data_IF_818916138628
#
_entry.id   IF_818916138628
#
_cell.length_a   1.000
_cell.length_b   1.000
_cell.length_c   1.000
_cell.angle_alpha   90.00
_cell.angle_beta   90.00
_cell.angle_gamma   90.00
#
_symmetry.space_group_name_H-M   'P 1'
#
loop_
_entity.id
_entity.type
_entity.pdbx_description
1 polymer ?
#
# COMPACT_ATOMS: atom_id res chain seq x y z
N UNK A 1 -43.11 21.73 34.79
CA UNK A 1 -43.67 20.59 33.84
C UNK A 1 -42.23 20.84 32.71
N UNK A 2 -40.80 20.13 32.63
CA UNK A 2 -40.17 20.15 31.35
C UNK A 2 -39.81 18.86 30.81
N UNK A 3 -39.97 18.24 29.78
CA UNK A 3 -40.13 16.84 29.23
C UNK A 3 -38.45 16.64 29.07
N UNK A 4 -37.92 15.69 29.81
CA UNK A 4 -36.82 15.20 28.81
C UNK A 4 -37.03 13.97 28.19
N UNK A 5 -36.39 14.32 26.49
CA UNK A 5 -36.51 13.53 25.17
C UNK A 5 -35.51 12.90 25.62
N UNK A 6 -35.34 12.09 25.99
CA UNK A 6 -34.72 10.31 25.33
C UNK A 6 -33.97 10.06 24.28
N UNK A 7 -33.10 10.44 24.29
CA UNK A 7 -31.85 9.96 23.14
C UNK A 7 -31.74 8.64 23.42
N UNK A 8 -31.98 8.05 22.26
CA UNK A 8 -31.91 6.77 22.28
C UNK A 8 -30.71 6.62 21.90
N UNK A 9 -29.84 5.68 22.45
CA UNK A 9 -28.04 5.52 22.47
C UNK A 9 -27.94 4.22 21.58
N UNK A 10 -27.03 3.24 20.75
CA UNK A 10 -26.70 2.34 20.44
C UNK A 10 -26.00 1.75 20.94
N UNK A 11 -26.70 0.90 22.29
CA UNK A 11 -26.08 0.81 23.31
C UNK A 11 -25.40 -0.86 23.19
N UNK A 12 -25.16 -1.61 22.69
CA UNK A 12 -24.44 -3.19 22.80
C UNK A 12 -23.51 -3.56 21.87
N UNK A 13 -23.16 -2.97 20.68
CA UNK A 13 -21.59 -3.46 19.88
C UNK A 13 -20.84 -2.64 20.88
N UNK A 14 -20.80 -1.42 21.20
CA UNK A 14 -19.73 -0.21 22.31
C UNK A 14 -19.30 -1.02 23.41
N UNK A 15 -19.93 -2.25 23.87
CA UNK A 15 -19.83 -2.74 24.95
C UNK A 15 -18.95 -4.15 24.83
N UNK A 16 -19.12 -4.75 23.70
CA UNK A 16 -18.60 -6.63 23.19
C UNK A 16 -16.82 -6.06 22.56
N UNK A 17 -16.70 -5.06 22.34
CA UNK A 17 -15.25 -4.45 22.00
C UNK A 17 -14.34 -3.95 22.93
N UNK A 18 -15.16 -3.31 23.70
CA UNK A 18 -14.35 -2.86 25.29
C UNK A 18 -13.88 -3.77 25.74
N UNK A 19 -14.53 -4.80 25.79
CA UNK A 19 -13.72 -6.32 26.51
C UNK A 19 -12.86 -6.93 25.62
N UNK A 20 -12.29 -6.80 24.72
CA UNK A 20 -11.41 -7.29 23.86
C UNK A 20 -9.74 -6.43 24.18
N UNK A 21 -9.78 -5.15 23.93
CA UNK A 21 -9.10 -4.92 24.91
C UNK A 21 -8.70 -4.43 26.52
N UNK A 22 -9.71 -5.23 27.30
CA UNK A 22 -9.66 -5.83 28.11
C UNK A 22 -9.14 -6.95 29.05
N UNK A 23 -9.38 -8.01 27.80
CA UNK A 23 -8.10 -9.11 27.72
C UNK A 23 -6.55 -8.71 27.47
N UNK A 24 -6.14 -7.86 27.17
CA UNK A 24 -4.90 -7.85 26.42
C UNK A 24 -3.91 -6.72 27.80
N UNK A 25 -4.90 -6.26 29.25
CA UNK A 25 -4.05 -5.29 29.97
C UNK A 25 -4.27 -6.29 31.33
N UNK A 26 -4.39 -7.21 31.69
CA UNK A 26 -3.81 -8.01 33.00
C UNK A 26 -2.42 -7.31 33.69
N UNK A 27 -2.64 -6.47 33.85
CA UNK A 27 -0.81 -5.79 34.52
C UNK A 27 -0.72 -4.42 35.32
N UNK A 28 -2.23 -3.74 35.53
CA UNK A 28 -1.67 -2.41 36.09
C UNK A 28 -2.46 -2.02 37.56
N UNK A 29 -2.41 -1.71 38.59
CA UNK A 29 -3.02 -1.47 39.72
C UNK A 29 -2.71 -0.06 39.87
N UNK A 30 -4.11 0.63 40.37
CA UNK A 30 -3.60 2.43 40.81
C UNK A 30 -3.11 2.34 42.46
N UNK A 31 -2.65 3.31 42.56
CA UNK A 31 -2.20 4.00 44.14
C UNK A 31 -3.27 4.00 45.10
N UNK A 32 -4.54 3.59 44.82
CA UNK A 32 -5.99 3.52 45.97
C UNK A 32 -5.85 2.02 46.14
N UNK A 33 -5.52 0.77 45.67
CA UNK A 33 -5.30 -0.24 45.96
C UNK A 33 -7.12 -0.84 45.36
N UNK A 34 -7.76 -0.15 44.40
CA UNK A 34 -9.03 -0.48 44.27
C UNK A 34 -8.57 -0.16 42.42
N UNK A 35 -8.98 -1.37 41.31
CA UNK A 35 -9.00 -0.74 40.21
C UNK A 35 -9.85 -0.62 39.38
N UNK A 36 -9.98 0.74 38.86
CA UNK A 36 -11.10 1.20 37.78
C UNK A 36 -11.48 1.01 36.93
N UNK A 37 -12.16 0.41 36.43
CA UNK A 37 -12.36 -1.15 36.05
C UNK A 37 -12.78 -1.02 34.63
N UNK A 38 -12.68 0.44 34.04
CA UNK A 38 -12.33 0.79 32.95
C UNK A 38 -11.46 1.18 31.86
N UNK A 39 -11.10 1.42 30.44
CA UNK A 39 -10.79 2.37 29.50
C UNK A 39 -11.69 3.66 29.63
N UNK A 40 -13.04 3.34 29.71
CA UNK A 40 -13.28 4.55 29.63
C UNK A 40 -14.19 5.04 31.05
N UNK A 41 -13.85 4.35 32.22
CA UNK A 41 -13.80 4.67 33.39
C UNK A 41 -12.23 5.64 33.65
N UNK A 42 -11.32 5.77 33.08
CA UNK A 42 -10.06 6.29 32.63
C UNK A 42 -10.32 7.39 32.50
N UNK A 43 -10.90 7.34 31.27
CA UNK A 43 -11.62 8.77 30.17
C UNK A 43 -12.37 9.36 30.46
N UNK A 44 -13.28 9.23 31.55
CA UNK A 44 -14.20 9.84 32.40
C UNK A 44 -14.07 10.30 33.84
N UNK A 45 -12.61 10.13 34.16
CA UNK A 45 -12.36 10.35 35.37
C UNK A 45 -11.08 11.04 34.91
N UNK A 46 -10.69 11.39 33.92
CA UNK A 46 -9.16 12.48 33.57
C UNK A 46 -7.92 12.09 34.52
N UNK A 47 -8.00 10.74 34.76
CA UNK A 47 -6.31 10.55 35.73
C UNK A 47 -5.36 10.43 34.99
N UNK A 48 -4.18 10.65 35.55
CA UNK A 48 -3.13 10.10 34.24
C UNK A 48 -2.32 9.18 35.36
N UNK A 49 -2.45 8.53 33.98
CA UNK A 49 -1.64 6.94 34.14
C UNK A 49 0.27 7.18 34.94
N UNK A 50 0.20 6.81 35.93
CA UNK A 50 1.70 7.15 36.61
C UNK A 50 1.67 5.67 36.90
N UNK A 51 2.96 5.95 36.20
CA UNK A 51 4.34 4.72 37.03
C UNK A 51 3.90 2.84 36.21
N UNK A 52 4.71 2.84 35.12
CA UNK A 52 5.01 1.69 34.54
C UNK A 52 7.10 2.17 34.13
N UNK A 53 7.80 0.71 34.19
CA UNK A 53 8.87 0.98 33.65
C UNK A 53 8.63 1.20 32.63
N UNK A 54 9.53 2.25 32.17
CA UNK A 54 10.07 2.38 30.38
C UNK A 54 10.89 1.28 30.07
N UNK A 55 10.44 0.05 28.85
CA UNK A 55 11.34 -0.19 28.48
C UNK A 55 12.46 0.50 27.22
N UNK A 56 13.86 0.70 27.85
CA UNK A 56 14.27 1.79 27.43
C UNK A 56 14.34 1.44 25.56
N UNK A 57 13.79 2.80 25.49
CA UNK A 57 13.67 3.29 24.05
C UNK A 57 15.12 2.58 23.28
N UNK A 58 15.21 2.56 22.08
CA UNK A 58 16.13 2.25 21.16
C UNK A 58 16.61 3.50 21.23
N UNK A 59 17.98 3.95 20.86
CA UNK A 59 18.84 4.99 20.81
C UNK A 59 18.13 5.95 19.45
N UNK A 60 17.05 7.12 19.57
CA UNK A 60 17.47 8.04 18.84
C UNK A 60 18.45 8.46 17.74
N UNK A 61 18.33 8.10 16.32
CA UNK A 61 19.56 8.42 15.50
C UNK A 61 20.55 7.13 15.33
N UNK A 62 19.74 5.47 15.71
CA UNK A 62 20.30 4.09 14.82
C UNK A 62 20.69 4.39 13.62
N UNK A 63 21.67 4.33 13.20
CA UNK A 63 21.73 3.92 11.86
C UNK A 63 20.98 2.49 11.05
N UNK A 64 21.37 2.36 9.80
CA UNK A 64 20.47 1.10 8.98
C UNK A 64 21.60 0.04 10.02
N UNK A 65 20.97 -1.14 9.91
CA UNK A 65 22.10 -2.51 10.32
C UNK A 65 21.59 -3.62 9.51
N UNK A 66 22.69 -3.96 9.16
CA UNK A 66 22.93 -5.20 8.14
C UNK A 66 22.72 -6.69 8.89
N UNK A 67 21.71 -7.35 8.40
CA UNK A 67 21.80 -8.45 9.73
C UNK A 67 21.66 -9.66 8.39
N UNK A 68 22.36 -11.04 7.92
CA UNK A 68 22.23 -11.68 6.92
C UNK A 68 21.30 -11.06 5.32
N UNK A 69 20.28 -11.47 5.21
CA UNK A 69 19.70 -11.08 3.94
C UNK A 69 19.20 -9.57 3.72
N UNK A 70 19.28 -9.26 5.10
CA UNK A 70 18.14 -7.72 5.75
C UNK A 70 18.60 -6.96 5.70
N UNK A 71 18.20 -5.70 5.73
CA UNK A 71 18.74 -4.31 6.13
C UNK A 71 17.51 -3.60 6.78
N UNK A 72 17.89 -3.77 8.73
CA UNK A 72 16.78 -3.06 9.45
C UNK A 72 17.04 -1.46 9.44
N UNK A 73 15.49 -0.58 9.24
CA UNK A 73 15.94 0.78 9.27
C UNK A 73 15.14 0.87 10.46
N UNK A 74 15.45 1.90 11.62
CA UNK A 74 15.19 2.72 12.56
C UNK A 74 14.24 3.99 12.82
N UNK A 75 14.35 4.49 11.47
CA UNK A 75 14.20 6.00 11.33
C UNK A 75 13.59 6.44 10.05
N UNK A 76 12.13 6.39 9.72
CA UNK A 76 11.28 6.44 8.54
C UNK A 76 12.36 7.20 7.41
N UNK A 77 12.87 8.40 7.55
CA UNK A 77 14.01 9.11 6.52
C UNK A 77 15.33 8.35 5.74
N UNK A 78 15.79 7.42 6.85
CA UNK A 78 16.65 6.50 6.51
C UNK A 78 15.48 5.23 5.23
N UNK A 79 14.57 4.85 5.23
CA UNK A 79 13.55 4.19 4.90
C UNK A 79 13.57 4.56 3.52
N UNK A 80 13.23 5.77 3.56
CA UNK A 80 12.36 6.57 2.37
C UNK A 80 13.41 6.92 1.25
N UNK A 81 14.54 7.09 1.93
CA UNK A 81 16.03 7.54 1.02
C UNK A 81 16.18 6.25 0.23
N UNK A 82 16.30 5.07 0.77
CA UNK A 82 16.83 3.92 0.71
C UNK A 82 15.11 3.10 -0.48
N UNK A 83 13.86 3.90 -0.75
CA UNK A 83 12.73 3.52 -1.28
C UNK A 83 12.21 4.72 -1.50
N UNK A 84 12.36 5.61 -2.48
CA UNK A 84 11.47 6.94 -2.69
C UNK A 84 10.49 6.82 -3.08
N UNK A 85 9.51 7.29 -3.06
CA UNK A 85 7.77 7.81 -3.46
C UNK A 85 7.27 6.01 -3.42
N UNK A 86 7.23 5.21 -2.28
CA UNK A 86 6.60 4.39 -2.25
C UNK A 86 5.37 4.93 -1.74
N UNK A 87 4.05 4.52 -1.85
CA UNK A 87 2.88 4.59 -1.48
C UNK A 87 2.51 4.31 -0.19
N UNK A 88 2.08 4.54 0.52
CA UNK A 88 1.85 4.41 2.52
C UNK A 88 0.37 3.75 2.71
N UNK A 89 -0.18 3.12 2.96
CA UNK A 89 -1.29 2.46 3.75
C UNK A 89 -1.18 3.27 5.08
N UNK A 90 -2.15 4.43 4.93
CA UNK A 90 -2.03 5.11 6.14
C UNK A 90 -3.87 5.23 6.84
N UNK A 91 -4.48 4.32 6.18
CA UNK A 91 -5.61 4.21 6.69
C UNK A 91 -6.95 5.00 6.97
N UNK A 92 -6.41 6.55 6.01
CA UNK A 92 -7.08 7.84 6.71
C UNK A 92 -8.24 7.73 5.70
N UNK A 93 -8.48 6.69 4.81
CA UNK A 93 -10.23 6.80 4.56
C UNK A 93 -11.35 5.92 5.03
N UNK A 94 -10.69 5.10 6.13
CA UNK A 94 -11.40 4.56 6.86
C UNK A 94 -12.24 5.13 7.65
N UNK A 95 -13.84 4.29 7.79
CA UNK A 95 -15.00 5.22 8.39
C UNK A 95 -15.26 5.51 10.18
N UNK A 96 -14.69 5.86 10.60
CA UNK A 96 -13.98 6.00 12.01
C UNK A 96 -13.58 7.38 12.45
N UNK A 97 -14.66 8.43 13.14
CA UNK A 97 -14.38 9.03 13.81
C UNK A 97 -13.45 9.46 15.05
N UNK A 98 -13.12 10.40 15.05
CA UNK A 98 -12.27 11.09 16.55
C UNK A 98 -12.44 10.14 18.05
N UNK A 99 -11.57 9.89 18.73
CA UNK A 99 -12.07 9.31 20.00
C UNK A 99 -12.38 7.67 19.63
N UNK A 100 -12.82 7.39 18.68
CA UNK A 100 -13.68 6.00 18.41
C UNK A 100 -12.77 4.61 18.20
N UNK A 101 -13.12 3.57 18.14
CA UNK A 101 -13.13 2.38 17.64
C UNK A 101 -13.56 1.66 17.31
N UNK A 102 -13.50 0.80 15.97
CA UNK A 102 -14.82 0.38 15.08
C UNK A 102 -14.14 -1.28 15.26
N UNK A 103 -14.63 -2.50 15.31
CA UNK A 103 -14.42 -3.59 14.92
C UNK A 103 -14.50 -3.62 13.33
N UNK A 104 -13.04 -4.86 12.72
CA UNK A 104 -13.55 -4.71 11.71
C UNK A 104 -12.64 -6.46 11.18
N UNK A 105 -13.87 -6.78 10.22
CA UNK A 105 -14.12 -7.98 9.73
C UNK A 105 -12.54 -8.38 9.51
N UNK A 106 -11.47 -9.60 9.50
CA UNK A 106 -10.50 -9.75 8.27
C UNK A 106 -10.90 -10.91 7.53
N UNK A 107 -10.10 -10.85 6.63
CA UNK A 107 -8.77 -10.08 5.72
C UNK A 107 -9.29 -8.78 6.06
N UNK A 108 -8.49 -7.38 6.09
CA UNK A 108 -8.45 -6.57 5.56
C UNK A 108 -7.50 -5.76 3.76
N UNK A 109 -8.31 -5.79 2.94
CA UNK A 109 -7.24 -5.86 1.65
C UNK A 109 -8.44 -4.86 0.80
N UNK A 110 -7.79 -4.80 -0.67
CA UNK A 110 -8.32 -4.17 -1.92
C UNK A 110 -9.64 -3.68 -1.86
N UNK A 111 -10.23 -5.19 -1.94
CA UNK A 111 -11.95 -5.84 -1.40
C UNK A 111 -12.82 -5.40 -1.06
N UNK A 112 -12.24 -4.81 0.66
CA UNK A 112 -12.46 -4.67 1.88
C UNK A 112 -14.05 -3.97 1.08
N UNK A 113 -15.19 -4.25 1.83
CA UNK A 113 -16.35 -3.98 2.07
C UNK A 113 -17.37 -4.23 3.02
N UNK A 114 -17.07 -3.61 4.28
CA UNK A 114 -17.49 -3.76 5.69
C UNK A 114 -17.85 -2.13 6.26
N UNK A 115 -18.26 -2.47 7.58
CA UNK A 115 -18.64 -0.74 8.53
C UNK A 115 -17.02 -0.17 8.33
N UNK A 116 -16.13 -0.61 8.40
CA UNK A 116 -14.44 -0.08 8.69
C UNK A 116 -13.73 0.50 7.41
N UNK A 117 -14.24 -0.17 6.35
CA UNK A 117 -13.65 0.33 4.60
C UNK A 117 -14.63 -0.26 3.62
N UNK A 118 -14.93 0.86 2.59
CA UNK A 118 -15.26 0.65 1.41
C UNK A 118 -14.19 0.28 0.30
N UNK A 119 -14.65 -0.86 -0.62
CA UNK A 119 -13.69 -1.67 -1.44
C UNK A 119 -12.30 -0.12 -2.65
N UNK A 120 -11.31 -0.59 -2.08
CA UNK A 120 -10.11 0.66 -2.65
C UNK A 120 -9.78 1.51 -1.62
N UNK A 121 -10.43 1.42 -0.65
CA UNK A 121 -9.60 1.78 0.55
C UNK A 121 -8.20 1.74 1.07
N UNK A 122 -7.64 0.29 1.07
CA UNK A 122 -6.87 -0.35 1.85
C UNK A 122 -6.42 -0.71 0.27
N UNK A 123 -4.65 0.09 0.36
CA UNK A 123 -4.01 -0.66 -1.19
C UNK A 123 -3.93 -1.57 -1.47
N UNK A 124 -3.84 -1.85 -2.53
CA UNK A 124 -3.71 -3.50 -3.62
C UNK A 124 -2.59 -3.98 -2.56
N UNK A 125 -2.33 -5.62 -2.69
CA UNK A 125 -1.20 -6.09 -2.59
C UNK A 125 -0.88 -6.48 -0.97
N UNK A 126 -1.51 -6.08 0.16
CA UNK A 126 -1.47 -6.18 0.91
C UNK A 126 -2.94 -6.85 2.07
N UNK A 127 -2.51 -7.71 2.87
CA UNK A 127 -3.90 -8.09 3.64
C UNK A 127 -3.71 -8.39 4.81
N UNK A 128 -4.31 -7.68 5.73
CA UNK A 128 -3.97 -7.42 6.68
C UNK A 128 -5.07 -8.58 8.10
N UNK A 129 -4.45 -9.45 8.84
CA UNK A 129 -5.48 -10.40 9.12
C UNK A 129 -4.47 -10.62 10.83
N UNK A 130 -5.11 -11.56 11.27
CA UNK A 130 -4.64 -12.04 12.44
C UNK A 130 -4.08 -13.74 12.08
N UNK A 131 -3.77 -14.75 13.16
CA UNK A 131 -3.52 -15.92 13.44
C UNK A 131 -4.20 -16.69 13.55
N UNK A 132 -5.53 -16.32 14.34
CA UNK A 132 -7.07 -16.77 14.96
C UNK A 132 -7.98 -15.82 14.18
N UNK A 133 -9.38 -16.57 13.68
CA UNK A 133 -10.29 -15.83 13.37
C UNK A 133 -11.45 -16.19 14.74
N UNK A 134 -12.05 -14.57 15.42
CA UNK A 134 -13.12 -14.94 16.65
C UNK A 134 -14.36 -14.68 16.16
N UNK A 135 -14.62 -14.66 14.81
CA UNK A 135 -16.00 -14.20 14.62
C UNK A 135 -16.15 -12.65 13.84
N UNK A 136 -14.81 -12.41 13.35
CA UNK A 136 -15.02 -11.08 12.67
C UNK A 136 -14.78 -9.48 13.64
N UNK A 137 -14.15 -9.96 15.03
CA UNK A 137 -13.78 -9.18 15.70
C UNK A 137 -12.70 -8.58 16.21
N UNK A 138 -12.01 -9.18 15.08
CA UNK A 138 -10.10 -9.55 15.50
C UNK A 138 -9.22 -8.37 15.31
N UNK A 139 -9.63 -7.42 14.68
CA UNK A 139 -9.36 -6.55 14.23
C UNK A 139 -10.13 -5.22 14.39
N UNK A 140 -9.47 -3.75 14.64
CA UNK A 140 -9.89 -2.48 14.93
C UNK A 140 -9.35 -1.27 14.20
N UNK A 141 -10.42 -1.16 13.80
CA UNK A 141 -10.11 0.57 12.99
C UNK A 141 -10.08 1.40 14.27
N UNK A 142 -9.08 1.97 14.70
CA UNK A 142 -8.66 2.84 15.44
C UNK A 142 -8.88 4.56 15.33
N UNK A 143 -9.81 5.44 15.56
CA UNK A 143 -9.53 6.65 15.14
C UNK A 143 -7.95 7.72 15.74
N UNK A 144 -8.28 8.74 15.47
CA UNK A 144 -7.67 9.87 16.26
C UNK A 144 -8.26 10.25 17.43
N UNK A 145 -7.13 10.59 18.08
CA UNK A 145 -7.45 10.85 19.44
C UNK A 145 -7.97 9.49 20.43
N UNK A 146 -8.27 8.93 20.14
CA UNK A 146 -8.65 7.17 21.25
C UNK A 146 -6.90 6.81 21.57
N UNK A 147 -7.13 6.88 23.09
CA UNK A 147 -5.53 6.75 23.50
C UNK A 147 -4.08 7.78 22.89
N UNK A 148 -4.62 8.92 22.56
CA UNK A 148 -3.65 9.88 22.05
C UNK A 148 -2.92 9.08 20.65
N UNK A 149 -3.96 8.41 19.98
CA UNK A 149 -3.79 8.31 19.03
C UNK A 149 -3.35 9.06 17.59
N UNK A 150 -2.26 9.48 17.10
CA UNK A 150 -2.34 10.67 16.51
C UNK A 150 -3.41 10.36 14.62
N UNK A 151 -3.30 9.51 14.39
CA UNK A 151 -3.60 9.00 12.59
C UNK A 151 -4.70 7.70 13.03
N UNK A 152 -5.48 7.26 11.91
CA UNK A 152 -6.31 6.20 12.40
C UNK A 152 -5.34 5.33 12.09
N UNK A 153 -5.26 3.91 12.87
CA UNK A 153 -4.46 2.45 12.31
C UNK A 153 -5.45 1.55 12.52
N UNK A 154 -5.10 0.25 12.21
CA UNK A 154 -5.61 -0.96 12.45
C UNK A 154 -5.03 -1.69 13.65
N UNK A 155 -5.77 -2.17 14.79
CA UNK A 155 -5.04 -2.48 15.77
C UNK A 155 -5.62 -4.31 16.47
N UNK A 156 -5.05 -5.13 16.60
CA UNK A 156 -5.81 -6.28 17.13
C UNK A 156 -6.31 -6.12 18.71
N UNK A 157 -7.75 -6.57 18.38
CA UNK A 157 -8.54 -7.08 19.49
C UNK A 157 -8.47 -7.89 20.54
N UNK A 158 -8.20 -9.15 19.68
CA UNK A 158 -8.16 -10.55 20.29
C UNK A 158 -6.73 -10.71 20.80
N UNK A 159 -6.47 -10.56 22.29
CA UNK A 159 -5.03 -11.11 22.70
C UNK A 159 -5.24 -12.70 23.34
N UNK A 160 -4.34 -13.22 23.11
CA UNK A 160 -2.82 -13.05 22.63
C UNK A 160 -3.14 -13.95 21.09
N UNK A 161 -3.34 -12.99 20.54
CA UNK A 161 -3.31 -13.40 18.65
C UNK A 161 -2.08 -12.05 18.47
N UNK A 162 -1.68 -13.07 16.67
CA UNK A 162 -0.17 -11.98 16.33
C UNK A 162 -1.14 -11.00 14.94
N UNK A 163 -0.50 -10.04 14.79
CA UNK A 163 -1.20 -9.01 13.24
C UNK A 163 0.15 -9.37 12.78
N UNK A 164 -0.64 -10.11 11.41
CA UNK A 164 -0.09 -10.61 10.06
C UNK A 164 -0.35 -9.12 8.78
N UNK A 165 0.66 -9.13 8.28
CA UNK A 165 0.62 -8.54 7.22
C UNK A 165 0.98 -9.89 6.09
N UNK A 166 0.27 -10.00 5.32
CA UNK A 166 0.49 -10.97 3.94
C UNK A 166 0.32 -10.62 2.91
N UNK A 167 1.37 -10.76 1.94
CA UNK A 167 1.52 -10.31 0.96
C UNK A 167 1.32 -11.26 -0.37
N UNK A 168 0.02 -11.28 -0.61
CA UNK A 168 -0.51 -12.60 -1.61
C UNK A 168 0.33 -12.79 -2.91
N UNK A 169 1.02 -11.78 -3.44
CA UNK A 169 1.87 -11.87 -4.65
C UNK A 169 3.06 -12.46 -4.41
N UNK A 170 3.48 -11.85 -2.73
CA UNK A 170 5.41 -12.69 -2.43
C UNK A 170 6.45 -12.02 -2.73
N UNK A 171 6.03 -10.51 -3.55
CA UNK A 171 7.24 -9.98 -4.13
C UNK A 171 7.58 -8.66 -3.18
N UNK A 172 7.07 -8.90 -2.26
CA UNK A 172 7.90 -7.37 -0.85
C UNK A 172 9.59 -7.71 -0.63
N UNK A 173 10.12 -6.84 -0.95
CA UNK A 173 11.25 -6.43 -0.29
C UNK A 173 11.98 -5.02 0.33
N UNK A 174 10.93 -4.51 0.76
CA UNK A 174 10.80 -3.20 1.76
C UNK A 174 9.61 -3.14 1.94
N UNK A 175 9.78 -3.14 3.25
CA UNK A 175 8.61 -2.56 4.05
C UNK A 175 8.66 -1.85 5.47
N UNK A 176 8.12 -0.76 5.92
CA UNK A 176 8.53 0.07 6.36
C UNK A 176 7.00 0.37 7.22
N UNK A 177 7.21 0.44 8.30
CA UNK A 177 5.43 0.72 9.13
C UNK A 177 5.99 1.57 10.80
N UNK A 178 4.79 1.86 11.09
CA UNK A 178 4.77 2.11 12.60
C UNK A 178 4.13 1.52 13.66
N UNK A 179 4.76 0.79 14.03
CA UNK A 179 4.44 -0.29 15.36
C UNK A 179 4.00 0.74 16.39
N UNK A 180 2.86 0.25 17.24
CA UNK A 180 1.99 0.78 17.70
C UNK A 180 1.96 -0.47 19.17
N UNK A 181 2.22 0.36 20.56
CA UNK A 181 1.53 -1.00 21.62
C UNK A 181 0.79 0.43 22.77
N UNK A 182 -0.71 0.25 22.80
CA UNK A 182 -1.57 1.23 23.18
C UNK A 182 -1.25 1.62 25.00
N UNK A 183 -0.37 0.49 25.71
CA UNK A 183 -0.72 0.56 26.90
C UNK A 183 0.86 0.52 27.52
N UNK A 184 1.84 -0.34 27.40
CA UNK A 184 3.14 -0.71 27.66
C UNK A 184 3.91 -0.44 26.71
N UNK A 185 5.09 0.53 26.01
CA UNK A 185 5.90 0.48 25.46
C UNK A 185 7.05 -0.65 25.36
N UNK A 186 6.93 -1.42 23.90
CA UNK A 186 8.04 -2.93 24.40
C UNK A 186 8.32 -3.21 23.15
N UNK A 187 9.01 -4.01 23.35
CA UNK A 187 9.54 -4.80 21.99
C UNK A 187 8.39 -6.12 21.34
N UNK A 188 8.03 -6.09 20.33
CA UNK A 188 7.26 -6.57 19.64
C UNK A 188 8.41 -8.06 19.06
N UNK A 189 8.09 -8.57 18.96
CA UNK A 189 8.02 -9.88 18.56
C UNK A 189 8.05 -10.10 17.00
N UNK A 190 9.24 -9.79 15.97
CA UNK A 190 8.39 -9.84 14.66
C UNK A 190 9.59 -11.22 13.97
N UNK A 191 8.08 -12.09 13.32
CA UNK A 191 8.63 -13.11 12.21
C UNK A 191 8.47 -12.29 10.59
N UNK A 192 9.83 -12.63 10.00
CA UNK A 192 9.84 -12.21 8.46
C UNK A 192 9.74 -13.30 7.52
N UNK A 193 8.78 -13.75 6.64
CA UNK A 193 8.44 -15.03 6.08
C UNK A 193 8.59 -14.77 4.51
N UNK A 194 9.47 -15.28 3.40
CA UNK A 194 9.64 -15.07 2.11
C UNK A 194 9.92 -16.32 1.51
N UNK A 195 10.44 -16.16 0.41
CA UNK A 195 10.49 -17.03 -1.08
C UNK A 195 11.34 -18.22 -0.73
N UNK A 196 11.63 -19.28 -0.96
CA UNK A 196 12.79 -20.60 -0.72
C UNK A 196 12.63 -20.74 0.46
N UNK A 197 11.64 -20.79 1.42
CA UNK A 197 11.63 -21.27 3.13
C UNK A 197 12.60 -20.05 3.56
N UNK A 198 12.55 -18.90 3.01
CA UNK A 198 13.42 -17.64 3.90
C UNK A 198 12.57 -17.35 5.10
N UNK A 199 13.52 -17.12 6.35
CA UNK A 199 12.75 -17.05 7.61
C UNK A 199 13.28 -16.29 8.11
N UNK A 200 13.05 -15.08 9.01
CA UNK A 200 13.86 -14.12 10.18
C UNK A 200 13.13 -14.09 11.11
N UNK A 201 13.64 -13.93 12.46
CA UNK A 201 12.99 -13.68 13.12
C UNK A 201 13.98 -12.37 14.22
N UNK A 202 13.18 -11.15 14.37
CA UNK A 202 14.03 -10.16 14.95
C UNK A 202 12.99 -9.27 16.06
N UNK A 203 13.67 -8.20 16.58
CA UNK A 203 12.50 -7.60 17.71
C UNK A 203 12.51 -5.53 17.23
N UNK A 204 11.35 -5.68 17.25
CA UNK A 204 11.00 -4.03 16.95
C UNK A 204 10.40 -2.92 18.24
N UNK A 205 10.78 -2.12 18.39
CA UNK A 205 10.14 -1.15 19.45
C UNK A 205 8.96 -0.57 18.70
N UNK A 206 7.90 -0.72 19.34
CA UNK A 206 6.61 0.07 19.29
C UNK A 206 6.14 1.10 20.73
N UNK A 207 5.99 2.06 20.00
CA UNK A 207 5.58 3.30 21.13
C UNK A 207 4.09 3.26 21.19
N UNK A 208 3.56 4.71 22.31
CA UNK A 208 2.63 3.91 22.36
C UNK A 208 1.59 5.70 21.47
N UNK A 209 2.64 6.38 21.10
CA UNK A 209 2.06 7.05 19.52
C UNK A 209 2.64 6.47 18.52
N UNK A 210 3.07 5.18 17.89
CA UNK A 210 3.70 4.94 16.36
C UNK A 210 5.04 5.21 17.08
N UNK A 211 5.78 4.31 16.47
CA UNK A 211 7.42 4.08 16.11
C UNK A 211 7.66 3.63 15.06
N UNK A 212 8.44 4.03 13.75
CA UNK A 212 8.92 3.37 12.89
C UNK A 212 9.71 2.69 12.83
N UNK A 213 9.58 1.32 12.11
CA UNK A 213 10.36 0.12 12.34
C UNK A 213 10.19 -0.11 10.39
N UNK A 214 11.46 -0.95 9.90
CA UNK A 214 11.02 -1.29 8.48
C UNK A 214 12.42 -1.93 8.27
N UNK A 215 12.42 -2.65 7.09
CA UNK A 215 13.43 -3.67 6.61
C UNK A 215 13.67 -3.70 5.03
N UNK A 216 14.60 -3.57 4.44
CA UNK A 216 15.14 -4.16 3.23
C UNK A 216 15.33 -5.67 3.17
N UNK A 217 15.23 -6.36 2.56
CA UNK A 217 15.19 -7.77 2.01
C UNK A 217 15.73 -8.10 0.34
N UNK A 218 16.95 -8.98 0.58
CA UNK A 218 17.66 -9.11 -0.98
C UNK A 218 16.49 -10.68 -1.63
N UNK A 219 15.90 -11.10 -0.48
CA UNK A 219 14.80 -12.15 -0.64
C UNK A 219 13.17 -11.46 -1.09
N UNK A 220 12.44 -12.25 -1.58
CA UNK A 220 11.24 -11.44 -1.93
C UNK A 220 10.00 -12.07 -0.50
N UNK A 221 9.52 -11.44 0.13
CA UNK A 221 8.81 -11.94 1.61
C UNK A 221 7.24 -11.41 1.24
N UNK A 222 6.89 -12.75 1.92
CA UNK A 222 5.15 -12.89 1.56
C UNK A 222 4.54 -12.85 2.94
N UNK A 223 5.30 -12.72 4.34
CA UNK A 223 4.23 -12.76 5.28
C UNK A 223 5.29 -11.66 6.27
N UNK A 224 4.78 -11.15 6.73
CA UNK A 224 5.54 -10.46 8.48
C UNK A 224 4.53 -11.20 9.78
N UNK A 225 5.04 -11.34 10.58
CA UNK A 225 4.00 -11.30 11.43
C UNK A 225 4.87 -10.82 12.56
N UNK A 226 3.74 -10.14 13.57
CA UNK A 226 4.04 -8.97 14.21
C UNK A 226 3.20 -9.83 15.80
N UNK A 227 3.99 -10.01 16.92
CA UNK A 227 3.55 -10.63 18.00
C UNK A 227 3.96 -9.92 19.55
N UNK A 228 2.87 -9.81 19.84
CA UNK A 228 3.52 -8.77 21.96
C UNK A 228 3.56 -10.02 22.65
N UNK A 229 5.14 -9.90 22.93
CA UNK A 229 5.76 -10.80 24.08
C UNK A 229 4.76 -10.73 25.59
N UNK A 230 3.70 -9.77 25.42
CA UNK A 230 3.37 -9.52 27.30
C UNK A 230 1.79 -9.18 26.56
N UNK A 231 1.38 -9.80 25.55
CA UNK A 231 -0.06 -10.36 25.33
C UNK A 231 -0.97 -8.70 25.30
N UNK A 232 0.11 -7.71 24.81
CA UNK A 232 -0.54 -6.35 24.35
C UNK A 232 -1.50 -6.20 23.12
N UNK A 233 -2.14 -5.34 23.01
CA UNK A 233 -2.68 -5.22 21.39
C UNK A 233 -1.65 -4.54 20.60
N UNK A 234 -1.10 -5.32 19.59
CA UNK A 234 -0.33 -4.98 18.40
C UNK A 234 -1.04 -4.22 17.01
N UNK A 235 -0.88 -3.28 17.27
CA UNK A 235 -1.28 -2.16 16.23
C UNK A 235 0.15 -2.07 15.29
N UNK A 236 -0.59 -1.30 14.06
CA UNK A 236 0.46 -0.85 12.70
C UNK A 236 -0.32 0.30 11.78
N UNK A 237 0.56 1.23 11.90
CA UNK A 237 0.25 2.59 11.05
C UNK A 237 1.21 2.84 10.16
N UNK A 238 0.83 3.43 8.94
CA UNK A 238 2.00 4.11 8.41
C UNK A 238 2.61 3.11 7.28
N UNK A 239 1.90 1.78 6.81
CA UNK A 239 2.55 0.40 6.03
C UNK A 239 3.09 0.86 4.84
N UNK A 240 4.21 1.43 4.22
CA UNK A 240 5.24 1.13 3.05
C UNK A 240 5.67 0.24 2.48
N UNK A 241 5.31 -0.34 1.78
CA UNK A 241 6.11 -1.34 1.30
C UNK A 241 6.02 -1.25 -0.55
N UNK A 242 6.91 -2.01 -0.76
CA UNK A 242 7.19 -2.15 -2.53
C UNK A 242 7.64 -3.54 -2.48
N UNK A 243 6.47 -3.77 -4.33
CA UNK A 243 6.90 -5.15 -4.77
C UNK A 243 7.95 -5.15 -6.10
N UNK A 244 8.35 -6.35 -5.67
CA UNK A 244 9.85 -6.40 -7.29
C UNK A 244 8.90 -7.23 -8.36
N UNK A 245 7.82 -6.93 -8.24
CA UNK A 245 7.31 -7.04 -9.68
C UNK A 245 7.78 -6.01 -10.46
N UNK A 246 7.52 -6.25 -12.01
CA UNK A 246 7.85 -4.72 -12.89
C UNK A 246 6.31 -4.36 -12.65
N UNK A 247 5.30 -4.58 -11.60
CA UNK A 247 4.03 -3.48 -10.99
C UNK A 247 4.78 -2.74 -10.18
N UNK A 248 5.14 -2.12 -10.05
CA UNK A 248 4.95 -0.95 -9.21
C UNK A 248 3.53 -0.77 -10.04
N UNK A 249 2.13 -1.10 -8.71
CA UNK A 249 1.02 -0.65 -9.31
C UNK A 249 1.24 0.98 -10.52
N UNK A 250 0.77 0.41 -11.83
CA UNK A 250 0.59 1.36 -12.91
C UNK A 250 -0.36 1.80 -12.62
N UNK A 251 -0.82 2.90 -13.12
CA UNK A 251 -2.55 3.37 -13.60
C UNK A 251 -2.62 2.59 -14.95
N UNK A 252 -3.66 1.46 -14.93
CA UNK A 252 -3.97 0.87 -16.12
C UNK A 252 -4.41 2.05 -17.11
N UNK A 253 -3.91 2.44 -18.29
CA UNK A 253 -5.09 3.01 -19.01
C UNK A 253 -5.18 2.13 -20.45
N UNK A 254 -5.98 2.60 -21.50
CA UNK A 254 -6.17 2.25 -22.63
C UNK A 254 -5.60 2.62 -23.83
N UNK A 255 -4.88 1.79 -24.29
CA UNK A 255 -4.45 2.87 -25.65
C UNK A 255 -4.88 1.90 -26.99
N UNK A 256 -4.70 2.82 -28.07
CA UNK A 256 -4.93 1.93 -29.28
C UNK A 256 -3.64 2.08 -29.87
N UNK A 257 -3.25 0.97 -30.82
CA UNK A 257 -2.26 0.96 -31.75
C UNK A 257 -2.38 1.20 -33.12
N UNK A 258 -2.36 2.31 -33.97
CA UNK A 258 -3.24 2.60 -35.05
C UNK A 258 -4.40 2.85 -35.12
N UNK A 259 -4.89 3.89 -34.51
CA UNK A 259 -5.82 4.11 -34.21
C UNK A 259 -6.82 4.57 -35.26
N UNK A 260 -8.25 4.06 -35.47
CA UNK A 260 -8.76 3.79 -36.68
C UNK A 260 -8.51 2.37 -37.71
N UNK A 261 -7.60 1.59 -37.09
CA UNK A 261 -7.81 0.39 -37.85
C UNK A 261 -7.24 -0.66 -36.74
N UNK A 262 -8.86 -1.51 -36.47
CA UNK A 262 -9.03 -2.86 -35.94
C UNK A 262 -8.25 -3.92 -35.69
N UNK A 263 -7.15 -4.11 -37.09
CA UNK A 263 -6.49 -5.47 -36.50
C UNK A 263 -5.16 -4.77 -36.39
N UNK A 264 -4.77 -3.73 -36.09
CA UNK A 264 -3.66 -3.38 -35.34
C UNK A 264 -2.18 -3.82 -36.72
N UNK A 265 -2.52 -3.66 -38.14
CA UNK A 265 -1.57 -4.71 -38.68
C UNK A 265 -0.04 -3.82 -38.92
N UNK A 266 1.04 -4.64 -38.47
CA UNK A 266 2.30 -4.01 -38.37
C UNK A 266 2.76 -5.16 -39.53
N UNK A 267 3.54 -4.38 -41.01
CA UNK A 267 4.93 -5.24 -41.62
C UNK A 267 6.06 -4.84 -41.51
N UNK A 268 6.92 -5.98 -40.96
CA UNK A 268 8.18 -5.31 -40.22
C UNK A 268 9.24 -5.54 -41.84
N UNK A 269 10.26 -4.80 -41.31
CA UNK A 269 11.30 -3.82 -42.30
C UNK A 269 10.37 -3.02 -42.94
N UNK A 270 9.34 -2.11 -42.45
CA UNK A 270 8.48 -1.13 -43.09
C UNK A 270 9.67 0.05 -42.77
N UNK A 271 9.70 1.24 -43.33
CA UNK A 271 10.19 2.34 -42.32
C UNK A 271 9.27 3.15 -42.51
N UNK A 272 9.42 3.49 -41.56
CA UNK A 272 8.05 4.53 -40.66
C UNK A 272 7.72 4.64 -39.21
N UNK A 273 7.18 5.54 -38.26
CA UNK A 273 6.28 5.66 -37.53
C UNK A 273 5.25 4.86 -37.67
N UNK A 274 5.27 4.21 -36.01
CA UNK A 274 3.43 3.90 -35.72
C UNK A 274 3.16 4.46 -34.38
N UNK A 275 1.83 4.87 -35.02
CA UNK A 275 0.90 5.63 -34.13
C UNK A 275 0.02 5.07 -33.54
N UNK A 276 0.40 5.47 -31.75
CA UNK A 276 -0.36 4.69 -30.40
C UNK A 276 -1.00 6.17 -29.77
N UNK A 277 -2.90 5.64 -30.08
CA UNK A 277 -3.06 6.62 -28.92
C UNK A 277 -2.95 6.25 -27.84
N UNK A 278 -3.06 6.95 -26.51
CA UNK A 278 -3.25 7.08 -25.19
C UNK A 278 -4.30 7.83 -24.90
N UNK A 279 -5.76 6.61 -24.83
CA UNK A 279 -7.33 7.54 -24.24
C UNK A 279 -7.07 8.06 -22.95
N UNK A 280 -7.99 9.63 -22.85
CA UNK A 280 -8.33 10.06 -21.75
C UNK A 280 -9.54 9.26 -21.37
N UNK A 281 -9.58 8.91 -20.15
CA UNK A 281 -10.61 8.45 -19.69
C UNK A 281 -10.82 8.75 -18.06
N UNK A 282 -12.32 8.22 -17.67
CA UNK A 282 -12.90 8.66 -16.13
C UNK A 282 -11.66 8.65 -15.26
N UNK A 283 -11.20 9.57 -14.60
CA UNK A 283 -9.90 9.68 -13.88
C UNK A 283 -8.64 9.65 -14.17
N UNK A 284 -8.16 9.96 -15.28
CA UNK A 284 -6.91 9.98 -16.06
C UNK A 284 -7.13 10.61 -17.32
N UNK A 285 -6.45 11.96 -17.37
CA UNK A 285 -6.64 12.70 -18.67
C UNK A 285 -5.08 12.75 -19.31
N UNK A 286 -4.95 12.56 -20.50
CA UNK A 286 -3.86 11.90 -21.41
C UNK A 286 -3.05 13.22 -22.03
N UNK A 287 -3.82 14.20 -21.76
CA UNK A 287 -3.18 15.83 -22.20
C UNK A 287 -2.28 16.26 -21.31
N UNK A 288 -2.12 15.80 -19.93
CA UNK A 288 -1.20 16.22 -19.10
C UNK A 288 -0.08 15.36 -18.73
N UNK A 289 0.15 13.79 -19.54
CA UNK A 289 1.51 13.30 -19.74
C UNK A 289 2.54 13.91 -20.29
N UNK A 290 3.65 13.92 -19.58
CA UNK A 290 4.70 13.91 -20.31
C UNK A 290 5.25 12.94 -21.20
N UNK A 291 5.54 13.41 -22.49
CA UNK A 291 5.59 12.42 -23.69
C UNK A 291 7.07 11.70 -23.57
N UNK A 292 8.36 12.74 -23.11
CA UNK A 292 9.25 12.33 -22.44
C UNK A 292 9.50 11.03 -21.71
N UNK A 293 8.70 10.53 -20.86
CA UNK A 293 8.75 9.32 -19.97
C UNK A 293 8.11 8.42 -20.48
N UNK A 294 7.29 8.30 -21.49
CA UNK A 294 6.73 7.77 -22.54
C UNK A 294 7.77 6.79 -23.37
N UNK A 295 7.35 5.22 -23.04
CA UNK A 295 7.99 3.96 -23.99
C UNK A 295 7.17 2.99 -24.36
N UNK A 296 7.06 2.59 -25.81
CA UNK A 296 6.57 1.36 -26.10
C UNK A 296 7.58 0.00 -26.74
N UNK A 297 7.08 -1.05 -25.88
CA UNK A 297 7.86 -2.32 -26.61
C UNK A 297 6.91 -3.25 -25.67
N UNK A 298 8.05 -4.57 -25.67
CA UNK A 298 8.13 -6.12 -25.13
C UNK A 298 7.42 -5.63 -23.23
N UNK A 299 7.64 -4.58 -22.86
CA UNK A 299 7.58 -4.36 -21.72
C UNK A 299 8.54 -5.10 -20.48
N UNK A 300 9.91 -5.60 -20.87
CA UNK A 300 11.16 -6.13 -20.68
C UNK A 300 11.85 -5.01 -19.90
N UNK A 301 11.61 -3.63 -20.25
CA UNK A 301 12.33 -2.26 -19.11
C UNK A 301 13.56 -1.55 -20.25
N UNK A 302 13.29 -2.27 -21.35
CA UNK A 302 14.66 -1.20 -22.97
C UNK A 302 13.92 -1.40 -23.29
N UNK A 303 12.38 -0.61 -23.37
CA UNK A 303 11.36 -0.09 -24.69
C UNK A 303 11.05 0.71 -25.55
N UNK A 304 11.39 1.40 -26.33
CA UNK A 304 11.06 2.15 -27.41
C UNK A 304 10.99 3.35 -27.16
N UNK A 305 11.55 4.35 -26.78
CA UNK A 305 11.04 5.71 -26.61
C UNK A 305 9.98 6.60 -27.62
N UNK A 306 9.49 8.13 -27.16
CA UNK A 306 8.46 8.67 -28.63
C UNK A 306 9.66 8.96 -29.45
N UNK A 307 9.38 9.26 -30.82
CA UNK A 307 9.84 9.53 -31.76
C UNK A 307 9.72 11.23 -32.00
N UNK A 308 11.21 11.35 -32.20
CA UNK A 308 12.10 12.75 -32.56
C UNK A 308 11.98 13.29 -33.66
N UNK A 309 11.55 14.68 -34.49
CA UNK A 309 11.73 15.64 -35.48
C UNK A 309 13.28 15.38 -35.05
N UNK A 310 13.73 16.07 -36.75
CA UNK A 310 15.34 16.04 -36.41
C UNK A 310 15.49 17.56 -35.65
N UNK A 311 14.48 18.70 -35.34
CA UNK A 311 14.88 19.41 -34.52
C UNK A 311 14.24 19.17 -33.24
N UNK A 312 14.04 18.30 -32.51
CA UNK A 312 14.58 17.70 -31.07
C UNK A 312 12.87 17.81 -30.55
N UNK A 313 11.75 18.10 -31.36
CA UNK A 313 10.44 18.31 -31.11
C UNK A 313 10.11 16.88 -31.23
N UNK A 314 9.40 16.50 -30.15
CA UNK A 314 8.87 15.02 -29.92
C UNK A 314 7.59 14.47 -31.15
N UNK A 315 7.43 13.49 -31.67
CA UNK A 315 6.34 13.83 -32.17
C UNK A 315 4.70 13.35 -31.79
N UNK A 316 4.03 14.24 -30.67
CA UNK A 316 2.59 13.70 -30.37
C UNK A 316 1.78 14.87 -31.35
N UNK A 317 0.17 14.52 -30.98
CA UNK A 317 -0.50 15.75 -30.98
C UNK A 317 -1.94 15.34 -29.71
N UNK A 318 -2.92 16.39 -29.53
CA UNK A 318 -3.89 15.87 -29.19
C UNK A 318 -5.19 16.07 -29.48
N UNK A 319 -5.92 15.15 -29.91
CA UNK A 319 -7.01 14.76 -30.94
C UNK A 319 -8.04 13.90 -29.66
N UNK A 320 -9.66 13.82 -30.09
CA UNK A 320 -10.57 12.85 -29.75
C UNK A 320 -10.34 11.69 -30.98
N UNK A 321 -10.04 10.19 -30.13
CA UNK A 321 -9.91 9.13 -31.63
C UNK A 321 -11.32 8.30 -30.81
N UNK A 322 -11.95 8.50 -29.85
CA UNK A 322 -12.72 7.41 -29.51
C UNK A 322 -14.27 7.78 -29.79
N UNK A 323 -14.35 9.64 -29.50
CA UNK A 323 -15.26 10.38 -29.84
C UNK A 323 -16.66 10.68 -29.03
N UNK A 324 -15.94 10.17 -27.62
CA UNK A 324 -16.07 10.38 -26.57
C UNK A 324 -16.06 12.06 -25.57
N UNK A 325 -15.93 12.90 -26.46
CA UNK A 325 -15.33 14.37 -26.07
C UNK A 325 -14.72 14.77 -24.99
N UNK A 326 -13.58 13.82 -24.71
CA UNK A 326 -12.65 14.10 -24.14
C UNK A 326 -11.02 14.18 -25.18
N UNK A 327 -10.48 15.08 -25.02
CA UNK A 327 -8.87 14.72 -25.82
C UNK A 327 -8.06 13.25 -25.62
N UNK A 328 -7.70 13.03 -26.40
CA UNK A 328 -6.35 11.87 -25.83
C UNK A 328 -5.48 12.23 -26.38
N UNK A 329 -4.25 11.84 -26.25
CA UNK A 329 -2.70 11.95 -26.38
C UNK A 329 -2.19 11.11 -27.56
N UNK A 330 -1.78 11.50 -28.70
CA UNK A 330 -1.22 10.71 -29.79
C UNK A 330 0.03 10.76 -30.16
N UNK A 331 0.84 9.38 -29.61
CA UNK A 331 2.41 9.35 -29.83
C UNK A 331 2.66 8.59 -30.85
N UNK A 332 3.77 8.79 -31.16
CA UNK A 332 4.66 8.12 -32.75
C UNK A 332 5.94 7.21 -31.80
N UNK A 333 6.02 5.98 -32.21
CA UNK A 333 7.39 5.25 -32.49
C UNK A 333 8.24 4.79 -33.15
N UNK A 334 9.53 4.89 -33.56
CA UNK A 334 9.88 4.22 -34.48
C UNK A 334 9.99 2.81 -34.61
N UNK A 335 9.42 2.49 -35.88
CA UNK A 335 8.98 0.56 -36.23
C UNK A 335 10.77 0.17 -36.52
N UNK A 336 11.32 1.19 -36.97
CA UNK A 336 13.15 0.65 -37.07
C UNK A 336 13.83 0.23 -35.39
N UNK A 337 13.21 1.41 -34.91
CA UNK A 337 13.61 1.11 -33.20
C UNK A 337 13.37 -0.32 -32.79
N UNK A 338 11.82 0.03 -33.03
CA UNK A 338 11.43 -1.13 -32.07
C UNK A 338 11.95 -2.66 -32.78
N UNK A 339 11.97 -2.90 -34.28
CA UNK A 339 12.58 -3.66 -34.54
C UNK A 339 13.97 -4.26 -34.06
N UNK A 340 15.03 -2.83 -33.87
CA UNK A 340 16.50 -3.25 -33.65
C UNK A 340 16.76 -3.36 -32.17
N UNK A 341 15.92 -2.65 -30.86
CA UNK A 341 16.22 -3.26 -29.92
C UNK A 341 14.85 -4.90 -29.51
N UNK A 342 14.21 -5.00 -30.22
CA UNK A 342 13.61 -6.42 -29.96
C UNK A 342 12.43 -6.28 -29.71
N UNK A 343 11.97 -5.30 -29.11
CA UNK A 343 9.91 -5.09 -29.18
C UNK A 343 9.14 -5.58 -30.16
N UNK A 344 9.91 -5.52 -30.45
CA UNK A 344 8.95 -5.83 -32.48
C UNK A 344 9.71 -6.94 -33.32
N UNK A 345 8.95 -8.27 -33.74
CA UNK A 345 9.77 -9.50 -34.21
C UNK A 345 7.93 -9.67 -34.84
N UNK A 346 8.81 -11.28 -35.48
CA UNK A 346 7.27 -11.97 -35.83
C UNK A 346 6.54 -13.10 -35.77
N UNK A 347 7.01 -12.92 -33.64
CA UNK A 347 6.26 -13.60 -33.01
C UNK A 347 5.55 -12.56 -31.87
N UNK A 348 5.99 -10.78 -32.29
CA UNK A 348 5.06 -10.24 -31.37
C UNK A 348 3.44 -10.15 -31.82
N UNK A 349 2.67 -10.16 -30.77
CA UNK A 349 1.00 -10.41 -30.81
C UNK A 349 0.42 -9.23 -29.58
N UNK A 350 1.19 -8.28 -29.29
CA UNK A 350 0.96 -7.66 -28.15
C UNK A 350 2.15 -6.18 -28.08
N UNK A 351 1.72 -5.31 -27.49
CA UNK A 351 2.92 -4.03 -27.38
C UNK A 351 2.27 -3.16 -26.10
N UNK A 352 3.19 -3.13 -25.22
CA UNK A 352 2.67 -2.39 -23.72
C UNK A 352 3.49 -1.27 -23.78
N UNK A 353 2.51 -0.12 -24.03
CA UNK A 353 2.64 1.87 -23.73
C UNK A 353 3.33 1.59 -22.12
N UNK A 354 4.10 2.67 -22.01
CA UNK A 354 4.42 2.50 -20.04
C UNK A 354 5.05 4.32 -20.34
N UNK A 355 4.83 4.78 -19.03
CA UNK A 355 5.06 5.99 -18.57
C UNK A 355 5.03 6.80 -17.61
N UNK A 356 5.39 8.07 -16.71
CA UNK A 356 5.25 8.26 -15.98
C UNK A 356 4.35 9.39 -15.66
N UNK A 357 3.95 9.55 -14.63
CA UNK A 357 2.89 10.66 -14.33
C UNK A 357 3.38 11.50 -13.25
N UNK A 358 3.15 13.36 -13.25
CA UNK A 358 3.43 13.81 -11.78
C UNK A 358 3.70 13.33 -10.69
N UNK A 359 4.20 13.24 -9.81
CA UNK A 359 4.77 13.19 -8.24
C UNK A 359 4.67 11.30 -8.70
N UNK A 360 5.21 10.71 -9.59
CA UNK A 360 6.21 9.41 -9.85
C UNK A 360 5.57 8.04 -10.27
N UNK A 361 4.23 8.40 -10.12
CA UNK A 361 3.47 7.21 -10.62
C UNK A 361 3.65 6.41 -11.89
N UNK A 362 4.08 5.60 -12.17
CA UNK A 362 3.85 4.93 -13.47
C UNK A 362 2.77 4.62 -13.82
N UNK A 363 1.89 4.64 -15.33
CA UNK A 363 0.87 4.43 -16.17
C UNK A 363 1.57 2.90 -17.01
N UNK A 364 0.52 2.57 -17.18
CA UNK A 364 0.62 1.42 -18.30
C UNK A 364 -0.49 0.78 -19.02
N UNK A 365 -0.14 0.63 -21.03
CA UNK A 365 -1.43 0.22 -21.54
C UNK A 365 -0.75 -0.91 -22.25
N UNK A 366 -1.58 -1.87 -22.72
CA UNK A 366 -1.29 -2.55 -24.07
C UNK A 366 -2.28 -2.87 -25.01
N UNK A 367 -2.21 -3.01 -26.45
CA UNK A 367 -2.67 -3.70 -27.50
C UNK A 367 -2.59 -4.73 -27.80
N UNK A 368 -3.05 -5.20 -28.78
CA UNK A 368 -2.91 -6.45 -29.32
C UNK A 368 -2.58 -6.09 -31.01
N UNK A 369 -1.55 -6.38 -31.53
CA UNK A 369 -0.91 -6.26 -32.65
C UNK A 369 -0.62 -7.87 -33.67
N UNK A 370 -1.12 -7.55 -35.00
CA UNK A 370 -0.69 -8.55 -36.05
C UNK A 370 0.28 -8.19 -37.14
N UNK A 371 1.37 -8.93 -36.82
CA UNK A 371 3.05 -8.88 -37.40
C UNK A 371 3.03 -9.38 -38.59
N UNK A 372 2.92 -8.88 -39.35
CA UNK A 372 3.30 -9.65 -41.19
C UNK A 372 4.88 -9.62 -41.49
N UNK A 373 5.43 -10.58 -41.91
CA UNK A 373 6.70 -10.36 -42.30
C UNK A 373 6.57 -9.90 -44.10
N UNK A 374 7.21 -9.09 -44.07
CA UNK A 374 7.61 -8.97 -45.67
C UNK A 374 8.17 -10.28 -46.55
N UNK A 375 6.64 -10.37 -48.28
CA UNK A 375 7.25 -11.00 -49.04
C UNK A 375 8.76 -10.74 -49.55
N UNK A 376 9.38 -12.20 -49.26
CA UNK A 376 10.99 -11.83 -50.27
C UNK A 376 10.87 -11.90 -51.68
#
# INVERSE_FOLDING_TARGET
>A
MRSRTSKSWPGLLTMALAVCLWGCGEGLTNSTGQNPSSILEQARLGVPVVGQPSAASPETGTAPKTEGSLIYFYQRADFDEAFPGLQVEDFEEGNIGDGQILGCSQPLNEHTDNDCFEPGDILPGIEILTNNDHGGLELALVGPDFFYNPSKNIAVTSCPDALILEFPDGRVNGLGLDLISYFTEEYFEIEIIGEDGFQAFTQAFAGNSGRFWGFASEVLISQVIITSPTDQSEAVDNIAFNSIDGTSEFLTVEIDIKPGNDLNTIRLGAKGNIPVALLSMNGFDATVVDPNTVTLGNDDGNDTPVAAKRNISILERTEDIDGDGDEDLVLHFSQAQLEENGDLHSETVELFLRGMLEGGLVFRGSDIVRVKTGRH
#
